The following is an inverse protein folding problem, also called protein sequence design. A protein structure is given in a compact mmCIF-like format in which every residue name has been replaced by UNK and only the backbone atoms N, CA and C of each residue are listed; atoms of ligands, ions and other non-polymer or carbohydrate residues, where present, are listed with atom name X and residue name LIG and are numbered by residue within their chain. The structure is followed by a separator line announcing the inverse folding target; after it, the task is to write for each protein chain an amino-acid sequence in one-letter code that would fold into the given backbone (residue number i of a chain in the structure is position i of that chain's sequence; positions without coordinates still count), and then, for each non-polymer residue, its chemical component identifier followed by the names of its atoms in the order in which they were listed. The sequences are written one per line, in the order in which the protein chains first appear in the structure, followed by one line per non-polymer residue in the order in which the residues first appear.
data_IF_763659224137
#
_entry.id   IF_763659224137
#
_cell.length_a   1.000
_cell.length_b   1.000
_cell.length_c   1.000
_cell.angle_alpha   90.00
_cell.angle_beta   90.00
_cell.angle_gamma   90.00
#
_symmetry.space_group_name_H-M   'P 1'
#
loop_
_entity.id
_entity.type
_entity.pdbx_description
1 polymer ?
#
# COMPACT_ATOMS: atom_id res chain seq x y z
N UNK A 1 6.91 -7.32 -16.80
CA UNK A 1 5.49 -6.13 -17.50
C UNK A 1 4.34 -6.82 -16.50
N UNK A 2 4.79 -7.69 -16.18
CA UNK A 2 3.46 -9.10 -15.35
C UNK A 2 3.00 -8.23 -13.88
N UNK A 3 4.19 -7.56 -12.95
CA UNK A 3 4.11 -7.00 -11.67
C UNK A 3 3.03 -5.95 -11.69
N UNK A 4 3.48 -5.16 -13.37
CA UNK A 4 2.90 -3.83 -13.88
C UNK A 4 1.60 -4.06 -13.72
N UNK A 5 1.16 -5.45 -14.26
CA UNK A 5 -0.44 -5.44 -14.53
C UNK A 5 -1.03 -5.95 -13.26
N UNK A 6 -0.51 -6.85 -11.90
CA UNK A 6 -1.11 -6.88 -11.21
C UNK A 6 -1.06 -5.76 -10.52
N UNK A 7 -0.15 -4.72 -10.13
CA UNK A 7 -0.40 -3.78 -9.86
C UNK A 7 -1.31 -2.38 -9.56
N UNK A 8 -1.57 -2.77 -11.51
CA UNK A 8 -2.95 -2.32 -11.81
C UNK A 8 -4.34 -2.97 -11.73
N UNK A 9 -4.37 -4.58 -11.60
CA UNK A 9 -5.65 -4.89 -11.01
C UNK A 9 -6.03 -4.54 -9.83
N UNK A 10 -4.99 -4.61 -8.92
CA UNK A 10 -5.22 -4.45 -7.54
C UNK A 10 -5.66 -2.77 -6.98
N UNK A 11 -5.74 -2.10 -8.02
CA UNK A 11 -6.04 -0.82 -8.15
C UNK A 11 -4.60 0.25 -7.25
N UNK A 12 -3.66 -0.29 -7.18
CA UNK A 12 -2.78 0.20 -6.22
C UNK A 12 -1.60 1.35 -7.19
N UNK A 13 -2.17 1.52 -8.56
CA UNK A 13 -1.24 2.39 -9.49
C UNK A 13 -1.89 3.85 -9.23
N UNK A 14 -0.79 4.54 -9.08
CA UNK A 14 -0.95 6.09 -8.41
C UNK A 14 -2.03 6.49 -9.64
N UNK A 15 -3.00 7.65 -9.39
CA UNK A 15 -3.61 8.45 -10.03
C UNK A 15 -3.08 9.38 -10.84
N UNK A 16 -3.03 9.32 -12.43
CA UNK A 16 -2.53 10.03 -13.37
C UNK A 16 -1.10 9.31 -13.98
N UNK A 17 -0.98 8.04 -13.63
CA UNK A 17 0.55 7.27 -13.44
C UNK A 17 -0.25 6.52 -15.03
N UNK A 18 0.08 6.81 -15.60
CA UNK A 18 -0.06 5.82 -17.57
C UNK A 18 0.51 4.72 -17.54
N UNK A 19 0.79 4.22 -18.72
CA UNK A 19 1.15 2.57 -18.83
C UNK A 19 2.61 3.24 -18.73
N UNK A 20 3.48 1.84 -19.24
CA UNK A 20 4.98 2.22 -18.70
C UNK A 20 5.56 2.61 -20.03
N UNK A 21 6.75 3.58 -20.08
CA UNK A 21 7.00 4.02 -21.65
C UNK A 21 7.33 2.83 -22.48
N UNK A 22 7.05 3.18 -23.97
CA UNK A 22 7.45 1.66 -24.97
C UNK A 22 8.63 1.19 -24.85
N UNK A 23 9.85 2.00 -24.52
CA UNK A 23 11.23 1.83 -24.37
C UNK A 23 10.95 0.78 -22.66
N UNK A 24 10.43 0.70 -22.11
CA UNK A 24 10.10 -0.21 -20.83
C UNK A 24 9.33 -1.68 -21.46
N UNK A 25 8.74 -1.53 -22.56
CA UNK A 25 7.58 -2.76 -22.63
C UNK A 25 8.33 -3.84 -24.26
N UNK A 26 9.45 -3.17 -24.96
CA UNK A 26 9.87 -3.67 -25.96
C UNK A 26 11.24 -4.56 -25.64
N UNK A 27 11.81 -5.20 -26.91
CA UNK A 27 13.20 -6.00 -26.43
C UNK A 27 13.86 -5.14 -26.86
N UNK A 28 15.10 -5.41 -26.33
CA UNK A 28 16.50 -4.79 -26.58
C UNK A 28 16.90 -4.67 -28.07
N UNK A 29 16.96 -3.54 -29.08
CA UNK A 29 17.25 -4.15 -30.23
C UNK A 29 18.90 -4.26 -30.35
N UNK A 30 19.72 -4.37 -29.05
CA UNK A 30 21.02 -4.47 -29.25
C UNK A 30 21.82 -4.84 -30.03
N UNK A 31 21.03 -6.20 -30.64
CA UNK A 31 21.75 -6.99 -31.55
C UNK A 31 21.72 -6.18 -32.93
N UNK A 32 20.58 -5.71 -33.41
CA UNK A 32 20.31 -4.62 -34.56
C UNK A 32 21.69 -3.73 -35.07
N UNK A 33 21.84 -3.08 -34.00
CA UNK A 33 22.24 -1.75 -34.33
C UNK A 33 23.94 -2.00 -34.48
N UNK A 34 24.54 -3.09 -33.60
CA UNK A 34 25.76 -3.40 -33.89
C UNK A 34 26.32 -3.90 -35.45
N UNK A 35 24.84 -4.80 -35.46
CA UNK A 35 24.96 -4.84 -37.48
C UNK A 35 24.99 -4.03 -38.51
N UNK A 36 24.12 -2.84 -38.01
CA UNK A 36 24.02 -2.16 -38.65
C UNK A 36 25.15 -1.13 -38.88
N UNK A 37 25.74 -0.89 -37.68
CA UNK A 37 27.14 -0.37 -37.83
C UNK A 37 28.23 -0.60 -38.46
N UNK A 38 28.52 -2.07 -38.43
CA UNK A 38 29.36 -2.97 -38.96
C UNK A 38 29.66 -2.81 -40.48
N UNK A 39 29.01 -2.05 -40.93
CA UNK A 39 29.29 -1.94 -42.66
C UNK A 39 30.73 -1.18 -42.87
N UNK A 40 31.45 -1.43 -43.51
CA UNK A 40 32.74 -1.05 -43.58
C UNK A 40 32.62 0.60 -44.46
N UNK A 41 32.81 1.70 -43.79
CA UNK A 41 32.96 3.33 -44.13
C UNK A 41 33.76 3.16 -44.30
N UNK A 42 34.86 3.59 -45.11
CA UNK A 42 36.31 4.39 -44.70
C UNK A 42 36.37 5.72 -43.58
N UNK A 43 37.18 6.07 -42.67
CA UNK A 43 37.42 6.91 -42.00
C UNK A 43 36.86 7.70 -41.14
N UNK A 44 35.65 6.60 -40.35
CA UNK A 44 34.97 6.98 -39.01
C UNK A 44 35.39 6.04 -37.56
N UNK A 45 36.36 6.04 -37.45
CA UNK A 45 36.74 4.97 -36.51
C UNK A 45 36.29 5.04 -35.02
N UNK A 46 37.12 6.42 -34.20
CA UNK A 46 36.90 7.15 -33.56
C UNK A 46 35.43 7.13 -33.15
N UNK A 47 34.87 8.19 -34.15
CA UNK A 47 33.06 8.19 -34.14
C UNK A 47 32.36 7.36 -33.62
N UNK A 48 32.63 5.95 -34.39
CA UNK A 48 32.22 4.69 -34.91
C UNK A 48 32.04 4.04 -33.45
N UNK A 49 33.16 4.12 -32.75
CA UNK A 49 33.17 3.47 -31.31
C UNK A 49 32.76 4.60 -30.61
N UNK A 50 32.84 5.05 -30.35
CA UNK A 50 32.05 6.66 -29.50
C UNK A 50 30.92 6.47 -29.52
N UNK A 51 29.78 6.17 -30.40
CA UNK A 51 28.43 5.99 -30.51
C UNK A 51 28.41 4.37 -30.52
N UNK A 52 29.30 3.09 -30.62
CA UNK A 52 28.91 2.24 -30.17
C UNK A 52 28.97 1.97 -28.52
N UNK A 53 29.77 2.71 -27.79
CA UNK A 53 29.80 2.55 -26.62
C UNK A 53 28.42 3.56 -25.82
N UNK A 54 28.12 4.73 -26.69
CA UNK A 54 27.22 4.88 -25.91
C UNK A 54 25.57 4.40 -25.89
N UNK A 55 25.53 3.47 -27.42
CA UNK A 55 24.50 2.63 -27.22
C UNK A 55 24.32 1.42 -26.22
N UNK A 56 25.62 0.70 -25.77
CA UNK A 56 25.79 0.09 -25.19
C UNK A 56 25.39 0.93 -23.45
N UNK A 57 25.73 1.68 -23.52
CA UNK A 57 25.43 2.14 -21.80
C UNK A 57 23.85 2.60 -21.78
N UNK A 58 22.92 3.09 -22.77
CA UNK A 58 21.51 2.63 -22.96
C UNK A 58 21.19 2.15 -22.79
N UNK A 59 21.49 0.67 -23.51
CA UNK A 59 21.52 -0.55 -22.96
C UNK A 59 20.95 -0.88 -21.80
N UNK A 60 22.38 -0.74 -21.16
CA UNK A 60 22.51 -0.96 -19.29
C UNK A 60 21.42 0.03 -18.87
N UNK A 61 21.61 1.29 -19.00
CA UNK A 61 20.78 2.36 -18.34
C UNK A 61 19.09 1.60 -18.51
N UNK A 62 18.71 1.19 -19.21
CA UNK A 62 17.43 0.71 -20.05
C UNK A 62 17.08 -0.52 -18.72
N UNK A 63 18.09 -1.31 -18.87
CA UNK A 63 18.21 -2.78 -18.19
C UNK A 63 17.78 -2.57 -16.57
N UNK A 64 18.86 -1.35 -16.03
CA UNK A 64 18.30 -0.67 -14.83
C UNK A 64 16.94 -0.29 -14.49
N UNK A 65 16.34 0.47 -15.52
CA UNK A 65 15.30 1.24 -15.51
C UNK A 65 14.42 -0.17 -15.49
N UNK A 66 14.74 -1.54 -16.03
CA UNK A 66 13.37 -2.04 -16.04
C UNK A 66 13.15 -2.96 -14.94
N UNK A 67 14.44 -3.15 -14.21
CA UNK A 67 14.83 -3.95 -12.88
C UNK A 67 13.92 -2.87 -11.43
N UNK A 68 14.32 -1.50 -11.84
CA UNK A 68 13.87 -0.56 -10.64
C UNK A 68 11.88 -0.02 -11.22
N UNK A 69 11.61 -0.63 -12.13
CA UNK A 69 10.28 -0.30 -12.35
C UNK A 69 9.83 -2.14 -11.74
N UNK A 70 10.42 -3.24 -11.80
CA UNK A 70 9.97 -4.51 -11.33
C UNK A 70 9.49 -4.36 -9.63
N UNK A 71 11.26 -3.59 -9.40
CA UNK A 71 11.38 -3.53 -8.11
C UNK A 71 10.04 -2.74 -7.30
N UNK A 72 9.70 -1.30 -7.96
CA UNK A 72 8.58 -0.83 -7.48
C UNK A 72 7.45 -1.05 -7.70
N UNK A 73 7.16 -1.85 -8.60
CA UNK A 73 5.71 -2.95 -8.52
C UNK A 73 5.74 -3.80 -7.70
N UNK A 74 6.74 -4.64 -7.05
CA UNK A 74 6.80 -5.53 -5.94
C UNK A 74 6.72 -4.69 -4.75
N UNK A 75 6.88 -3.50 -4.33
CA UNK A 75 7.32 -2.75 -3.19
C UNK A 75 5.57 -2.71 -3.18
N UNK A 76 4.68 -2.21 -4.20
CA UNK A 76 3.56 -1.34 -3.79
C UNK A 76 2.80 -2.47 -4.15
N UNK A 77 2.83 -3.83 -4.37
CA UNK A 77 2.05 -4.63 -3.99
C UNK A 77 1.97 -5.19 -2.68
N UNK A 78 3.29 -5.49 -1.99
CA UNK A 78 3.77 -5.47 -0.69
C UNK A 78 2.97 -4.54 0.65
N UNK A 79 3.05 -3.13 -0.26
CA UNK A 79 2.43 -1.90 0.59
C UNK A 79 0.23 -2.01 0.41
N UNK A 80 0.55 -2.65 -0.61
CA UNK A 80 -0.97 -3.31 -0.70
C UNK A 80 -1.42 -4.13 0.49
N UNK A 81 -1.08 -5.17 0.35
CA UNK A 81 -1.33 -6.58 1.29
C UNK A 81 -0.78 -6.08 2.67
N UNK A 82 0.23 -4.93 3.25
CA UNK A 82 0.07 -4.36 4.41
C UNK A 82 -0.82 -3.60 5.12
N UNK A 83 -1.77 -3.25 3.98
CA UNK A 83 -2.77 -2.09 4.23
C UNK A 83 -3.86 -2.91 4.23
N UNK A 84 -4.05 -3.93 3.66
CA UNK A 84 -5.36 -4.83 4.06
C UNK A 84 -4.96 -5.69 5.51
N UNK A 85 -3.79 -6.22 5.48
CA UNK A 85 -3.52 -6.75 6.86
C UNK A 85 -3.71 -5.67 7.64
N UNK A 86 -3.79 -4.50 7.48
CA UNK A 86 -3.98 -3.51 8.84
C UNK A 86 -5.57 -3.26 8.83
N UNK A 87 -6.27 -3.29 7.63
CA UNK A 87 -7.12 -2.71 7.82
C UNK A 87 -8.00 -4.03 8.95
N UNK A 88 -7.95 -5.05 8.13
CA UNK A 88 -8.07 -6.41 9.12
C UNK A 88 -7.88 -6.27 10.61
N UNK A 89 -7.04 -6.10 11.14
CA UNK A 89 -6.63 -6.09 12.46
C UNK A 89 -7.44 -4.87 13.00
N UNK A 90 -7.71 -3.88 11.94
CA UNK A 90 -8.17 -2.79 12.89
C UNK A 90 -10.04 -3.52 13.15
N UNK A 91 -10.36 -4.11 11.98
CA UNK A 91 -12.15 -4.16 12.44
C UNK A 91 -11.97 -5.38 13.51
N UNK A 92 -11.12 -6.07 13.59
CA UNK A 92 -10.97 -7.39 14.77
C UNK A 92 -10.86 -6.75 16.15
N UNK A 93 -9.70 -5.25 16.01
CA UNK A 93 -10.00 -4.61 17.32
C UNK A 93 -11.29 -4.00 17.41
N UNK A 94 -11.76 -3.52 16.77
CA UNK A 94 -13.11 -2.81 16.98
C UNK A 94 -13.97 -3.20 17.43
N UNK A 95 -13.99 -4.62 16.99
CA UNK A 95 -15.28 -5.68 16.96
C UNK A 95 -15.11 -6.16 18.94
N UNK A 96 -13.52 -6.65 19.17
CA UNK A 96 -13.45 -7.24 20.54
C UNK A 96 -13.52 -5.89 21.55
N UNK A 97 -13.26 -4.93 21.06
CA UNK A 97 -13.70 -3.33 22.13
C UNK A 97 -15.28 -3.18 22.44
N UNK A 98 -16.26 -3.53 20.98
CA UNK A 98 -17.30 -3.80 21.43
C UNK A 98 -17.76 -4.88 22.12
N UNK A 99 -17.70 -5.99 21.88
CA UNK A 99 -17.91 -6.97 22.79
C UNK A 99 -17.74 -6.78 23.96
N UNK A 100 -16.40 -5.89 24.79
CA UNK A 100 -16.00 -5.96 25.58
C UNK A 100 -17.03 -4.99 26.71
N UNK A 101 -17.37 -3.66 25.94
CA UNK A 101 -18.11 -2.89 26.21
C UNK A 101 -19.66 -3.10 26.29
N UNK A 102 -20.00 -4.23 25.84
CA UNK A 102 -21.28 -4.98 25.87
C UNK A 102 -21.28 -5.85 27.31
N UNK A 103 -20.37 -6.64 27.59
CA UNK A 103 -20.19 -7.29 28.84
C UNK A 103 -20.32 -6.63 30.25
N UNK A 104 -19.37 -5.36 30.01
CA UNK A 104 -19.23 -4.84 30.47
C UNK A 104 -20.56 -3.78 31.12
N UNK A 105 -21.47 -3.46 30.46
CA UNK A 105 -22.77 -3.02 30.72
C UNK A 105 -23.87 -4.14 30.97
N UNK A 106 -23.48 -5.41 30.75
CA UNK A 106 -24.41 -6.51 31.12
C UNK A 106 -23.81 -6.93 32.42
N UNK A 107 -23.07 -6.82 32.87
CA UNK A 107 -22.21 -7.42 34.06
C UNK A 107 -23.11 -5.80 35.38
N UNK A 108 -22.65 -4.42 34.89
CA UNK A 108 -23.08 -3.62 35.08
C UNK A 108 -24.80 -3.38 35.46
N UNK A 109 -25.57 -3.91 34.54
CA UNK A 109 -26.89 -3.95 34.93
C UNK A 109 -27.15 -5.42 35.68
N UNK A 110 -26.47 -6.09 35.76
CA UNK A 110 -27.02 -6.92 36.70
C UNK A 110 -26.39 -6.84 38.26
N UNK A 111 -25.41 -6.05 38.33
CA UNK A 111 -25.22 -5.29 39.97
C UNK A 111 -26.45 -4.71 40.14
N UNK A 112 -26.54 -3.68 39.43
CA UNK A 112 -27.90 -2.48 39.72
C UNK A 112 -28.91 -3.42 39.72
N UNK A 113 -29.32 -4.62 38.86
CA UNK A 113 -30.27 -5.31 39.18
C UNK A 113 -30.82 -6.73 40.41
N UNK A 114 -29.20 -6.64 40.94
CA UNK A 114 -29.31 -7.07 42.18
C UNK A 114 -29.42 -6.25 43.77
N UNK A 115 -29.37 -5.13 43.46
CA UNK A 115 -29.40 -4.35 44.47
C UNK A 115 -30.85 -3.76 44.52
N UNK A 116 -31.71 -4.24 45.16
CA UNK A 116 -33.04 -3.76 45.33
C UNK A 116 -32.75 -3.00 46.59
N UNK A 117 -33.12 -1.47 46.65
CA UNK A 117 -33.98 -0.82 47.28
C UNK A 117 -34.39 -1.53 48.31
N UNK A 118 -34.37 -1.83 49.81
CA UNK A 118 -35.62 -2.14 50.71
C UNK A 118 -36.23 -0.22 50.90
N UNK A 119 -37.83 -0.87 50.61
CA UNK A 119 -38.50 0.22 50.93
C UNK A 119 -38.01 0.11 52.35
N UNK A 120 -37.40 0.94 53.22
CA UNK A 120 -37.72 1.32 54.09
C UNK A 120 -37.44 2.95 54.34
N UNK A 121 -38.45 3.10 55.18
CA UNK A 121 -38.61 4.29 55.51
C UNK A 121 -37.99 5.61 55.87
N UNK A 122 -37.73 6.63 55.30
CA UNK A 122 -37.12 8.20 55.39
C UNK A 122 -38.48 9.15 55.53
N UNK A 123 -39.08 9.21 56.56
CA UNK A 123 -39.90 9.94 56.42
C UNK A 123 -38.84 11.44 56.56
N UNK A 124 -39.06 12.81 56.08
CA UNK A 124 -38.07 13.63 56.74
C UNK A 124 -38.82 14.14 58.19
N UNK A 125 -38.01 14.24 58.86
CA UNK A 125 -38.56 15.36 60.09
C UNK A 125 -39.00 16.55 59.44
N UNK A 126 -40.54 16.60 60.40
CA UNK A 126 -41.20 17.96 59.94
C UNK A 126 -41.00 18.52 61.10
N UNK A 127 -39.64 19.84 60.57
CA UNK A 127 -39.70 20.93 61.82
C UNK A 127 -40.68 21.75 61.30
N UNK A 128 -41.11 22.21 62.54
CA UNK A 128 -42.16 23.27 62.55
C UNK A 128 -41.19 24.61 62.43
N UNK A 129 -41.64 25.30 61.61
CA UNK A 129 -41.29 26.74 61.66
C UNK A 129 -41.91 27.31 62.07
N UNK A 130 -41.74 27.91 63.61
CA UNK A 130 -42.68 28.93 64.16
C UNK A 130 -42.09 30.17 64.09
N UNK A 131 -43.12 31.05 63.42
CA UNK A 131 -42.61 32.64 62.79
C UNK A 131 -42.49 33.35 64.26
#
# INVERSE_FOLDING_TARGET
MELWKQLRQAGLVPPGLGPPPRALRGVLPVEKVGQTLASPGAGAGGARESLLWIWEELGNLRRVDVQLLGQLCSLGLEMGALREELVAFLEEEAEENTEEEEEDRELKGKLEGASRPVPGHHRPPDFEMTI
#
